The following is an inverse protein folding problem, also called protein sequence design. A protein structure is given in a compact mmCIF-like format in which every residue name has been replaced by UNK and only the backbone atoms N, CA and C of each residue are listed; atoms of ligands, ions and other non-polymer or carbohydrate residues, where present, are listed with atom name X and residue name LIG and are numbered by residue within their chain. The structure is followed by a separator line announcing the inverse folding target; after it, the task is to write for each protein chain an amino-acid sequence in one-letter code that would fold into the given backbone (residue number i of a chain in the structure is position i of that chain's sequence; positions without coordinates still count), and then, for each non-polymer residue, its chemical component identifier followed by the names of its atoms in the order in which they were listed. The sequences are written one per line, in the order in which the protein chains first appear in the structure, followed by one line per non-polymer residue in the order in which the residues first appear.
data_IF_954018547641
#
_entry.id   IF_954018547641
#
_cell.length_a   1.000
_cell.length_b   1.000
_cell.length_c   1.000
_cell.angle_alpha   90.00
_cell.angle_beta   90.00
_cell.angle_gamma   90.00
#
_symmetry.space_group_name_H-M   'P 1'
#
loop_
_entity.id
_entity.type
_entity.pdbx_description
1 polymer ?
#
# COMPACT_ATOMS: atom_id res chain seq x y z
N UNK A 1 -20.44 -19.06 -60.43
CA UNK A 1 -21.99 -17.93 -60.35
C UNK A 1 -22.53 -18.84 -59.05
N UNK A 2 -22.50 -18.28 -57.90
CA UNK A 2 -23.26 -18.99 -56.94
C UNK A 2 -23.41 -17.67 -56.11
N UNK A 3 -24.97 -17.35 -56.32
CA UNK A 3 -25.19 -16.22 -55.28
C UNK A 3 -26.21 -16.18 -54.10
N UNK A 4 -25.94 -16.07 -53.00
CA UNK A 4 -26.15 -16.07 -51.75
C UNK A 4 -26.83 -14.68 -50.84
N UNK A 5 -28.45 -15.29 -50.83
CA UNK A 5 -28.87 -13.62 -50.73
C UNK A 5 -29.03 -13.50 -49.27
N UNK A 6 -28.40 -11.98 -48.94
CA UNK A 6 -28.40 -11.50 -47.68
C UNK A 6 -29.54 -11.09 -47.35
N UNK A 7 -30.34 -11.34 -46.10
CA UNK A 7 -31.85 -10.69 -45.92
C UNK A 7 -31.20 -9.70 -44.41
N UNK A 8 -31.55 -8.70 -44.70
CA UNK A 8 -31.00 -7.58 -44.08
C UNK A 8 -32.35 -7.26 -43.39
N UNK A 9 -32.64 -7.36 -41.47
CA UNK A 9 -33.20 -6.94 -41.17
C UNK A 9 -33.17 -5.49 -40.31
N UNK A 10 -34.04 -4.88 -40.36
CA UNK A 10 -34.21 -3.43 -40.07
C UNK A 10 -34.71 -3.30 -39.07
N UNK A 11 -34.29 -3.03 -37.60
CA UNK A 11 -34.46 -2.57 -36.32
C UNK A 11 -34.68 -1.20 -35.98
N UNK A 12 -36.09 -0.51 -36.77
CA UNK A 12 -36.26 0.88 -35.78
C UNK A 12 -36.33 0.76 -34.29
N UNK A 13 -35.34 1.81 -34.19
CA UNK A 13 -35.99 2.01 -32.41
C UNK A 13 -36.31 3.28 -32.39
N UNK A 14 -37.37 3.28 -31.83
CA UNK A 14 -37.67 4.95 -31.82
C UNK A 14 -36.93 5.76 -30.44
N UNK A 15 -36.47 6.64 -30.32
CA UNK A 15 -36.21 8.01 -29.53
C UNK A 15 -37.81 8.54 -28.83
N UNK A 16 -37.84 7.88 -27.96
CA UNK A 16 -38.75 9.22 -26.53
C UNK A 16 -38.12 9.12 -25.86
N UNK A 17 -37.72 10.67 -25.83
CA UNK A 17 -37.36 12.08 -24.79
C UNK A 17 -38.69 12.44 -24.27
N UNK A 18 -38.60 12.13 -23.07
CA UNK A 18 -39.48 13.06 -21.69
C UNK A 18 -38.27 13.71 -20.69
N UNK A 19 -38.49 14.81 -20.61
CA UNK A 19 -37.81 16.02 -20.13
C UNK A 19 -38.30 15.59 -18.15
N UNK A 20 -37.79 15.55 -17.35
CA UNK A 20 -38.32 15.44 -15.91
C UNK A 20 -37.78 17.34 -15.20
N UNK A 21 -38.19 18.19 -15.00
CA UNK A 21 -37.85 19.68 -15.13
C UNK A 21 -37.41 19.34 -13.03
N UNK A 22 -36.21 19.74 -13.05
CA UNK A 22 -36.10 20.21 -11.85
C UNK A 22 -36.12 21.76 -11.52
N UNK A 23 -36.67 21.80 -10.50
CA UNK A 23 -37.08 22.95 -9.78
C UNK A 23 -36.93 23.20 -8.08
N UNK A 24 -36.08 23.28 -7.53
CA UNK A 24 -35.70 23.32 -5.84
C UNK A 24 -35.28 25.26 -6.01
N UNK A 25 -36.00 25.94 -5.17
CA UNK A 25 -35.60 27.11 -5.59
C UNK A 25 -35.07 27.22 -4.01
N UNK A 26 -33.68 27.92 -4.34
CA UNK A 26 -32.74 28.77 -3.19
C UNK A 26 -33.52 29.85 -3.31
N UNK A 27 -34.09 30.39 -1.84
CA UNK A 27 -34.19 31.53 -1.14
C UNK A 27 -33.21 31.68 -0.33
N UNK A 28 -32.09 32.99 -0.56
CA UNK A 28 -31.23 33.20 0.01
C UNK A 28 -31.76 34.88 0.37
N UNK A 29 -31.75 34.74 1.72
CA UNK A 29 -31.31 36.27 2.62
C UNK A 29 -30.15 36.68 2.97
N UNK A 30 -29.75 37.89 2.46
CA UNK A 30 -28.89 38.48 3.09
C UNK A 30 -28.92 39.53 4.15
N UNK A 31 -27.84 39.68 5.23
CA UNK A 31 -28.02 41.35 5.93
C UNK A 31 -27.32 40.21 7.04
N UNK A 32 -26.24 40.52 7.79
CA UNK A 32 -25.15 41.60 7.97
C UNK A 32 -25.00 41.86 8.89
N UNK A 33 -23.65 42.17 8.92
CA UNK A 33 -22.64 42.41 10.41
C UNK A 33 -21.29 42.92 10.11
N UNK A 34 -20.67 43.80 10.52
CA UNK A 34 -19.55 43.94 11.14
C UNK A 34 -18.82 43.73 11.99
N UNK A 35 -17.77 43.16 12.53
CA UNK A 35 -17.36 43.43 13.73
C UNK A 35 -15.42 43.15 14.12
N UNK A 36 -14.83 44.00 14.04
CA UNK A 36 -13.80 44.20 14.45
C UNK A 36 -13.45 44.09 15.49
N UNK A 37 -12.43 43.30 16.20
CA UNK A 37 -11.96 43.61 17.22
C UNK A 37 -10.86 42.42 17.32
N UNK A 38 -9.74 42.28 17.32
CA UNK A 38 -8.05 42.93 18.08
C UNK A 38 -7.97 41.87 19.20
N UNK A 39 -7.17 41.52 19.16
CA UNK A 39 -5.95 41.75 20.35
C UNK A 39 -6.06 39.91 20.53
N UNK A 40 -5.02 38.62 20.74
CA UNK A 40 -4.20 38.87 21.96
C UNK A 40 -2.73 38.12 21.61
N UNK A 41 -1.73 38.61 22.18
CA UNK A 41 -0.42 38.11 21.74
C UNK A 41 -0.21 36.86 22.58
N UNK A 42 0.82 35.98 21.68
CA UNK A 42 1.79 35.04 22.91
C UNK A 42 3.25 35.31 22.27
N UNK A 43 3.86 36.21 23.10
CA UNK A 43 5.58 36.10 23.46
C UNK A 43 5.48 35.25 24.30
N UNK A 44 6.42 34.13 23.97
CA UNK A 44 7.49 33.17 25.00
C UNK A 44 8.92 33.67 24.24
N UNK A 45 10.10 33.75 25.48
CA UNK A 45 10.95 34.01 24.68
C UNK A 45 11.99 32.57 24.82
N UNK A 46 12.66 32.03 24.13
CA UNK A 46 13.72 31.61 24.10
C UNK A 46 15.36 32.08 23.97
N UNK A 47 15.62 31.98 25.93
CA UNK A 47 16.74 33.07 25.84
C UNK A 47 18.02 31.67 25.60
N UNK A 48 19.19 32.62 25.04
CA UNK A 48 20.39 32.23 25.93
C UNK A 48 21.40 30.52 24.62
N UNK A 49 22.01 31.91 23.49
CA UNK A 49 23.02 31.36 23.22
C UNK A 49 24.16 31.93 23.72
N UNK A 50 25.16 31.11 24.24
CA UNK A 50 26.66 31.62 24.81
C UNK A 50 27.23 30.74 23.90
N UNK A 51 28.52 31.09 23.27
CA UNK A 51 29.36 30.99 22.65
C UNK A 51 30.44 30.78 23.56
N UNK A 52 31.55 29.66 23.09
CA UNK A 52 32.82 30.26 24.07
C UNK A 52 34.04 29.05 23.05
N UNK A 53 34.59 30.00 22.37
CA UNK A 53 36.38 29.00 21.42
C UNK A 53 36.93 29.64 22.48
N UNK A 54 37.36 28.51 22.31
CA UNK A 54 39.31 28.46 22.86
C UNK A 54 39.93 27.29 22.18
N UNK A 55 40.69 27.85 21.46
CA UNK A 55 41.87 26.82 20.71
C UNK A 55 42.91 26.92 21.89
N UNK A 56 44.29 26.12 21.19
CA UNK A 56 44.28 24.82 21.20
C UNK A 56 46.11 24.69 22.09
N UNK A 57 45.83 23.00 22.61
CA UNK A 57 47.35 22.60 23.29
C UNK A 57 47.52 21.67 22.54
N UNK A 58 48.56 21.15 22.45
CA UNK A 58 48.68 19.43 21.90
C UNK A 58 49.18 18.84 22.69
N UNK A 59 49.19 17.24 22.19
CA UNK A 59 50.29 16.38 22.47
C UNK A 59 49.66 15.32 21.92
N UNK A 60 50.62 14.08 21.38
CA UNK A 60 50.76 13.17 20.70
C UNK A 60 50.30 12.27 21.91
N UNK A 61 49.55 11.14 21.44
CA UNK A 61 49.95 9.78 21.54
C UNK A 61 48.98 8.74 20.90
N UNK A 62 49.92 7.78 20.29
CA UNK A 62 49.39 7.05 19.00
C UNK A 62 48.82 5.70 19.80
N UNK A 63 47.13 5.52 19.38
CA UNK A 63 46.22 4.34 19.67
C UNK A 63 45.50 3.37 18.79
N UNK A 64 46.01 2.79 18.23
CA UNK A 64 45.25 2.38 17.47
C UNK A 64 43.70 2.42 16.86
N UNK A 65 43.78 2.69 15.57
CA UNK A 65 42.81 2.50 14.47
C UNK A 65 41.80 1.25 15.03
N UNK A 66 40.04 1.64 16.09
CA UNK A 66 39.18 0.74 15.80
C UNK A 66 38.57 1.10 14.80
N UNK A 67 38.53 0.69 13.75
CA UNK A 67 37.79 0.90 12.52
C UNK A 67 35.92 0.07 13.30
N UNK A 68 35.22 1.36 13.14
CA UNK A 68 33.34 1.33 13.95
C UNK A 68 33.34 0.54 12.69
N UNK A 69 32.97 -1.08 12.31
CA UNK A 69 31.94 -1.30 11.90
C UNK A 69 30.97 -1.01 11.96
N UNK A 70 30.22 -0.27 11.46
CA UNK A 70 28.85 -0.22 10.87
C UNK A 70 28.03 -1.24 10.35
N UNK A 71 28.75 -2.04 9.66
CA UNK A 71 27.98 -3.43 8.98
C UNK A 71 27.75 -4.54 9.50
N UNK A 72 28.15 -4.70 10.48
CA UNK A 72 27.56 -6.00 11.16
C UNK A 72 26.29 -5.66 12.27
N UNK A 73 25.61 -4.55 12.51
CA UNK A 73 24.67 -4.08 13.25
C UNK A 73 23.36 -4.32 12.40
N UNK A 74 23.36 -3.54 11.40
CA UNK A 74 22.43 -4.00 10.47
C UNK A 74 22.01 -4.93 9.94
N UNK A 75 23.11 -5.56 9.18
CA UNK A 75 23.05 -7.02 8.99
C UNK A 75 22.31 -8.17 10.15
N UNK A 76 23.12 -7.89 10.93
CA UNK A 76 22.29 -8.74 12.21
C UNK A 76 20.98 -8.82 12.38
N UNK A 77 20.29 -6.93 12.31
CA UNK A 77 18.51 -6.91 12.97
C UNK A 77 18.11 -7.24 11.68
N UNK A 78 18.36 -7.33 10.30
CA UNK A 78 17.35 -7.38 8.85
C UNK A 78 17.44 -9.03 9.29
N UNK A 79 18.79 -9.79 9.81
CA UNK A 79 18.57 -11.38 10.35
C UNK A 79 17.46 -11.77 10.77
N UNK A 80 17.32 -11.06 11.96
CA UNK A 80 16.66 -11.42 13.38
C UNK A 80 15.51 -11.18 12.81
N UNK A 81 15.07 -10.21 12.14
CA UNK A 81 13.67 -10.12 11.96
C UNK A 81 13.04 -10.68 11.03
N UNK A 82 13.91 -11.27 9.82
CA UNK A 82 13.72 -11.98 8.83
C UNK A 82 13.78 -13.51 9.46
N UNK A 83 14.28 -14.11 10.53
CA UNK A 83 14.23 -15.31 10.94
C UNK A 83 12.66 -15.40 12.16
N UNK A 84 12.29 -14.48 12.95
CA UNK A 84 11.36 -14.30 13.50
C UNK A 84 9.84 -14.18 13.11
N UNK A 85 10.10 -14.17 11.34
CA UNK A 85 9.00 -13.89 10.41
C UNK A 85 9.28 -15.26 9.48
N UNK A 86 9.92 -15.88 9.90
CA UNK A 86 10.21 -17.37 8.46
C UNK A 86 8.41 -17.86 8.36
N UNK A 87 8.24 -18.20 7.31
CA UNK A 87 7.08 -19.04 7.21
C UNK A 87 7.04 -19.54 7.81
N UNK A 88 8.00 -20.67 7.96
CA UNK A 88 7.87 -22.27 8.54
C UNK A 88 7.48 -22.17 9.99
N UNK A 89 8.37 -20.84 10.83
CA UNK A 89 7.73 -20.79 12.41
C UNK A 89 6.72 -19.81 13.09
N UNK A 90 5.85 -19.39 11.69
CA UNK A 90 5.09 -18.30 12.14
C UNK A 90 3.72 -18.41 11.99
N UNK A 91 3.17 -19.84 11.41
CA UNK A 91 2.21 -20.61 10.85
C UNK A 91 1.71 -22.11 11.61
N UNK A 92 0.26 -21.79 11.82
CA UNK A 92 -0.44 -23.08 12.66
C UNK A 92 -1.35 -23.68 12.32
N UNK A 93 -2.16 -25.12 11.97
CA UNK A 93 -3.17 -25.86 11.38
C UNK A 93 -3.88 -25.59 11.89
N UNK A 94 -5.47 -25.61 11.10
CA UNK A 94 -6.51 -25.26 11.98
C UNK A 94 -7.30 -25.95 11.20
N UNK A 95 -7.61 -27.06 11.53
CA UNK A 95 -7.88 -28.14 10.44
C UNK A 95 -7.51 -28.28 8.60
N UNK A 96 -8.03 -27.91 7.95
CA UNK A 96 -7.27 -27.51 6.56
C UNK A 96 -6.53 -26.28 6.39
N UNK A 97 -6.53 -25.48 7.49
CA UNK A 97 -6.03 -23.73 6.98
C UNK A 97 -5.10 -23.51 7.47
N UNK A 98 -3.80 -23.36 7.12
CA UNK A 98 -2.43 -22.70 7.38
C UNK A 98 -2.89 -21.77 7.92
N UNK A 99 -2.81 -21.27 9.37
CA UNK A 99 -3.01 -19.82 10.10
C UNK A 99 -1.84 -19.32 10.64
N UNK A 100 -1.61 -18.22 9.97
CA UNK A 100 -0.14 -17.17 10.60
C UNK A 100 -0.59 -16.97 12.15
N UNK A 101 0.65 -16.83 12.67
CA UNK A 101 0.21 -16.57 14.39
C UNK A 101 0.93 -15.44 14.94
N UNK A 102 1.44 -14.64 13.99
CA UNK A 102 2.16 -13.28 13.64
C UNK A 102 1.25 -12.19 13.36
N UNK A 103 -0.07 -12.53 13.59
CA UNK A 103 -1.00 -11.49 12.72
C UNK A 103 -0.58 -10.10 12.87
N UNK A 104 -0.14 -9.35 14.17
CA UNK A 104 -0.07 -8.34 14.03
C UNK A 104 1.57 -7.45 13.86
N UNK A 105 2.18 -8.87 13.23
CA UNK A 105 3.65 -8.02 12.54
C UNK A 105 3.43 -7.74 11.18
N UNK A 106 4.67 -6.37 11.00
CA UNK A 106 4.26 -5.92 10.23
C UNK A 106 4.89 -6.44 8.75
N UNK A 107 5.67 -7.76 9.06
CA UNK A 107 6.23 -8.48 8.54
C UNK A 107 5.04 -10.16 8.31
N UNK A 108 4.18 -10.24 8.91
CA UNK A 108 2.99 -10.76 8.79
C UNK A 108 3.12 -11.84 7.01
N UNK A 109 3.12 -12.48 6.85
CA UNK A 109 2.77 -13.07 5.25
C UNK A 109 1.63 -14.06 5.27
N UNK A 110 1.33 -12.99 4.68
CA UNK A 110 -0.71 -14.14 4.05
C UNK A 110 -0.50 -14.18 2.71
N UNK A 111 -0.88 -15.05 2.48
CA UNK A 111 -1.09 -15.27 0.93
C UNK A 111 -2.18 -16.41 0.59
N UNK A 112 -2.56 -17.23 -0.58
CA UNK A 112 -2.95 -18.14 -0.75
C UNK A 112 -3.13 -19.30 -0.22
N UNK A 113 -1.99 -19.55 0.64
CA UNK A 113 -1.84 -21.27 1.21
C UNK A 113 -1.92 -20.46 2.89
N UNK A 114 -1.72 -19.34 3.35
CA UNK A 114 -1.42 -18.72 4.69
C UNK A 114 -2.57 -17.92 4.92
N UNK A 115 -3.70 -18.77 6.28
CA UNK A 115 -4.61 -17.03 6.18
C UNK A 115 -4.74 -16.50 7.73
N UNK A 116 -5.35 -15.47 7.93
CA UNK A 116 -5.21 -14.82 8.88
C UNK A 116 -6.07 -15.30 9.89
N UNK A 117 -6.09 -15.16 11.72
CA UNK A 117 -6.61 -15.58 12.47
C UNK A 117 -8.91 -15.15 11.99
N UNK A 118 -9.85 -16.15 12.34
CA UNK A 118 -10.52 -15.37 12.50
C UNK A 118 -10.98 -14.33 13.15
N UNK A 119 -11.73 -13.59 12.48
CA UNK A 119 -12.06 -11.99 13.53
C UNK A 119 -10.94 -11.37 13.50
N UNK A 120 -9.53 -11.56 12.98
CA UNK A 120 -8.55 -10.11 12.95
C UNK A 120 -9.13 -9.15 12.38
N UNK A 121 -8.91 -8.16 12.52
CA UNK A 121 -8.72 -6.37 12.04
C UNK A 121 -7.51 -5.87 13.03
N UNK A 122 -6.97 -5.12 12.33
CA UNK A 122 -6.01 -4.35 13.17
C UNK A 122 -6.76 -3.34 13.99
N UNK A 123 -6.22 -3.13 14.86
CA UNK A 123 -6.70 -1.94 15.99
C UNK A 123 -6.42 -0.46 16.10
N UNK A 124 -5.47 -0.26 14.85
CA UNK A 124 -4.62 1.27 14.70
C UNK A 124 -4.68 1.48 13.33
N UNK A 125 -5.97 1.11 12.95
CA UNK A 125 -6.21 1.70 11.65
C UNK A 125 -6.66 3.12 11.06
N UNK A 126 -5.84 3.80 10.13
CA UNK A 126 -5.83 5.39 10.26
C UNK A 126 -6.29 5.70 9.16
N UNK A 127 -6.92 6.92 8.73
CA UNK A 127 -6.85 7.18 7.45
C UNK A 127 -5.82 8.25 7.18
N UNK A 128 -4.74 7.79 6.09
CA UNK A 128 -3.70 8.90 5.35
C UNK A 128 -4.17 9.86 4.98
N UNK A 129 -3.44 11.25 5.90
CA UNK A 129 -3.43 12.30 4.39
C UNK A 129 -2.65 12.00 3.00
N UNK A 130 -3.59 11.59 1.91
CA UNK A 130 -2.78 11.66 0.91
C UNK A 130 -3.89 11.31 -0.35
N UNK A 131 -3.72 11.97 -1.80
CA UNK A 131 -4.47 12.01 -2.60
C UNK A 131 -5.47 10.63 -3.16
N UNK A 132 -6.60 10.37 -2.89
CA UNK A 132 -7.19 9.06 -2.76
C UNK A 132 -7.95 9.45 -4.57
N UNK A 133 -7.96 8.32 -4.94
CA UNK A 133 -8.67 8.21 -6.28
C UNK A 133 -10.09 8.38 -6.63
N UNK A 134 -11.00 8.51 -5.28
CA UNK A 134 -12.58 8.30 -5.14
C UNK A 134 -12.44 9.83 -3.51
N UNK A 135 -13.70 10.21 -3.87
CA UNK A 135 -13.81 11.13 -2.37
C UNK A 135 -15.10 10.14 -1.41
N UNK A 136 -14.99 10.56 -0.04
CA UNK A 136 -15.96 10.34 0.99
C UNK A 136 -15.23 9.20 2.02
N UNK A 137 -15.57 8.68 2.76
CA UNK A 137 -15.37 7.97 3.82
C UNK A 137 -15.43 6.66 3.52
N UNK A 138 -15.02 5.61 3.77
CA UNK A 138 -14.16 4.44 3.14
C UNK A 138 -13.75 3.06 3.84
N UNK A 139 -13.57 2.16 4.31
CA UNK A 139 -12.69 1.23 5.10
C UNK A 139 -11.05 1.22 4.02
N UNK A 140 -11.32 1.37 2.42
CA UNK A 140 -10.02 1.50 1.62
C UNK A 140 -9.43 2.26 1.69
N UNK A 141 -9.69 3.52 2.55
CA UNK A 141 -9.22 4.67 2.76
C UNK A 141 -7.75 4.29 3.98
N UNK A 142 -8.17 3.42 4.73
CA UNK A 142 -7.31 3.13 6.06
C UNK A 142 -6.44 2.14 5.65
N UNK A 143 -5.21 2.39 6.54
CA UNK A 143 -3.99 1.04 6.91
C UNK A 143 -3.52 1.52 8.36
N UNK A 144 -2.99 0.56 8.56
CA UNK A 144 -2.05 0.40 9.32
C UNK A 144 -1.39 2.01 9.95
N UNK A 145 -1.46 2.15 11.31
CA UNK A 145 -0.50 3.69 11.50
C UNK A 145 0.56 3.75 11.05
N UNK A 146 1.55 2.55 11.26
CA UNK A 146 2.66 2.97 10.30
C UNK A 146 2.64 2.89 9.22
N UNK A 147 2.09 2.07 8.85
CA UNK A 147 2.22 1.84 6.86
C UNK A 147 1.62 3.47 6.41
N UNK A 148 0.46 3.76 7.13
CA UNK A 148 -0.02 5.29 6.87
C UNK A 148 0.92 6.25 6.70
N UNK A 149 1.69 6.38 7.70
CA UNK A 149 2.78 7.53 7.99
C UNK A 149 3.69 7.47 6.82
N UNK A 150 4.27 6.23 6.81
CA UNK A 150 4.99 5.65 5.86
C UNK A 150 4.48 5.89 3.90
N UNK A 151 2.97 5.85 4.10
CA UNK A 151 2.25 6.54 2.60
C UNK A 151 2.42 7.49 2.32
N UNK A 152 2.10 8.81 3.53
CA UNK A 152 2.72 10.17 3.18
C UNK A 152 3.46 10.41 3.16
N UNK A 153 4.85 9.92 3.84
CA UNK A 153 6.34 10.08 3.22
C UNK A 153 6.16 9.86 1.89
N UNK A 154 5.95 8.88 1.45
CA UNK A 154 6.28 8.11 -0.27
C UNK A 154 5.63 9.00 -1.29
N UNK A 155 4.53 9.85 -1.14
CA UNK A 155 4.06 10.49 -1.66
C UNK A 155 4.31 12.02 -1.41
N UNK A 156 4.84 12.37 -0.71
CA UNK A 156 5.11 13.60 -0.39
C UNK A 156 6.45 13.54 -1.14
N UNK A 157 7.00 12.49 -1.77
CA UNK A 157 9.08 12.27 -2.32
C UNK A 157 8.02 12.43 -3.70
N UNK A 158 7.08 12.04 -3.78
CA UNK A 158 6.73 11.68 -5.31
C UNK A 158 6.19 12.79 -6.03
N UNK A 159 5.66 13.87 -4.97
CA UNK A 159 5.16 15.31 -5.62
C UNK A 159 6.80 15.92 -5.38
N UNK A 160 7.75 16.28 -4.52
CA UNK A 160 8.82 16.43 -4.92
C UNK A 160 9.58 16.30 -6.03
N UNK A 161 9.24 15.26 -6.47
CA UNK A 161 10.06 14.88 -7.66
C UNK A 161 9.08 15.06 -9.24
N UNK A 162 7.84 15.35 -9.39
CA UNK A 162 6.31 15.82 -9.86
C UNK A 162 5.88 14.57 -10.01
N UNK A 163 5.70 13.58 -9.55
CA UNK A 163 5.11 12.56 -9.91
C UNK A 163 3.56 12.45 -8.45
N UNK A 164 2.61 12.31 -9.81
CA UNK A 164 1.35 12.43 -8.74
C UNK A 164 0.72 10.73 -8.70
N UNK A 165 1.09 10.90 -7.68
CA UNK A 165 0.27 9.42 -7.45
C UNK A 165 -1.18 9.41 -6.20
N UNK A 166 -1.83 8.44 -6.58
CA UNK A 166 -3.61 8.32 -5.88
C UNK A 166 -3.63 7.28 -5.66
N UNK A 167 -3.98 6.87 -4.04
CA UNK A 167 -4.27 5.93 -3.33
C UNK A 167 -5.86 5.30 -3.44
N UNK A 168 -5.65 3.78 -4.06
CA UNK A 168 -7.03 3.88 -4.81
C UNK A 168 -7.81 2.19 -3.98
N UNK A 169 -6.85 1.50 -2.59
CA UNK A 169 -7.84 0.90 -2.01
C UNK A 169 -6.71 0.16 -1.16
N UNK A 170 -6.61 0.53 0.13
CA UNK A 170 -5.87 -0.03 1.50
C UNK A 170 -6.81 -0.90 1.79
N UNK A 171 -6.86 -0.82 3.19
CA UNK A 171 -7.73 -1.81 3.95
C UNK A 171 -9.15 -2.29 3.19
N UNK A 172 -9.50 -3.38 3.93
CA UNK A 172 -10.42 -4.47 3.28
C UNK A 172 -10.72 -5.72 4.58
N UNK A 173 -11.98 -5.20 5.09
CA UNK A 173 -12.41 -6.35 6.58
C UNK A 173 -12.71 -7.87 5.38
N UNK A 174 -12.67 -8.94 6.26
CA UNK A 174 -13.09 -10.02 6.04
C UNK A 174 -14.10 -9.96 5.27
N UNK A 175 -15.40 -9.58 5.70
CA UNK A 175 -16.45 -9.02 5.42
C UNK A 175 -16.52 -8.74 3.88
N UNK A 176 -15.96 -7.97 3.34
CA UNK A 176 -16.01 -6.84 2.31
C UNK A 176 -15.42 -7.94 1.50
N UNK A 177 -14.41 -8.14 1.74
CA UNK A 177 -13.42 -9.73 0.66
C UNK A 177 -14.40 -10.94 0.51
N UNK A 178 -15.29 -11.58 1.25
CA UNK A 178 -16.83 -12.55 1.10
C UNK A 178 -17.26 -11.50 0.11
N UNK A 179 -17.52 -10.27 -0.07
CA UNK A 179 -18.69 -9.60 -0.99
C UNK A 179 -17.86 -9.55 -2.36
N UNK A 180 -16.50 -9.13 -1.96
CA UNK A 180 -15.34 -9.20 -3.45
C UNK A 180 -15.41 -10.59 -4.37
N UNK A 181 -15.08 -11.22 -2.82
CA UNK A 181 -15.27 -13.02 -3.86
C UNK A 181 -16.23 -13.50 -4.79
N UNK A 182 -17.24 -13.46 -3.80
CA UNK A 182 -18.38 -13.52 -4.38
C UNK A 182 -19.07 -13.51 -5.71
N UNK A 183 -18.69 -12.16 -5.84
CA UNK A 183 -19.08 -10.79 -7.23
C UNK A 183 -18.23 -11.64 -7.92
N UNK A 184 -16.72 -11.65 -7.76
CA UNK A 184 -16.22 -12.20 -8.77
C UNK A 184 -16.58 -13.65 -9.26
N UNK A 185 -17.15 -14.85 -8.43
CA UNK A 185 -17.48 -15.89 -8.35
C UNK A 185 -19.03 -16.26 -9.50
N UNK A 186 -19.41 -15.06 -8.98
CA UNK A 186 -20.64 -14.60 -9.77
C UNK A 186 -20.60 -14.38 -11.53
N UNK A 187 -19.84 -13.68 -11.79
CA UNK A 187 -19.23 -13.13 -12.95
C UNK A 187 -18.80 -13.78 -13.70
N UNK A 188 -17.49 -14.81 -13.22
CA UNK A 188 -16.29 -14.98 -13.93
C UNK A 188 -16.31 -16.85 -13.55
N UNK A 189 -16.88 -17.05 -13.04
CA UNK A 189 -16.75 -18.37 -12.51
C UNK A 189 -15.52 -18.79 -11.42
N UNK A 190 -16.01 -19.66 -10.02
CA UNK A 190 -14.88 -20.08 -9.34
C UNK A 190 -13.55 -20.25 -9.36
N UNK A 191 -12.87 -20.68 -10.67
CA UNK A 191 -11.71 -21.15 -10.79
C UNK A 191 -11.34 -19.94 -11.10
N UNK A 192 -11.89 -18.20 -11.89
CA UNK A 192 -10.91 -17.84 -12.49
C UNK A 192 -11.55 -16.61 -11.12
N UNK A 193 -11.99 -16.99 -9.93
CA UNK A 193 -12.05 -15.89 -8.90
C UNK A 193 -10.80 -16.49 -8.05
N UNK A 194 -11.22 -18.01 -8.00
CA UNK A 194 -9.64 -18.48 -7.06
C UNK A 194 -8.34 -17.76 -7.84
N UNK A 195 -8.13 -17.77 -8.82
CA UNK A 195 -6.83 -17.19 -9.77
C UNK A 195 -6.50 -15.62 -9.11
N UNK A 196 -7.81 -15.01 -9.36
CA UNK A 196 -7.39 -13.55 -9.81
C UNK A 196 -7.29 -12.67 -8.48
N UNK A 197 -8.29 -13.66 -7.05
CA UNK A 197 -8.98 -12.52 -6.13
C UNK A 197 -8.49 -13.83 -4.59
N UNK A 198 -7.95 -12.79 -3.82
CA UNK A 198 -7.78 -13.42 -2.32
C UNK A 198 -8.94 -14.14 -1.94
N UNK A 199 -8.99 -15.44 -1.46
CA UNK A 199 -10.43 -16.19 0.10
C UNK A 199 -10.39 -15.05 0.68
N UNK A 200 -11.79 -14.93 1.47
CA UNK A 200 -11.84 -14.14 2.45
C UNK A 200 -10.43 -14.25 3.42
N UNK A 201 -9.45 -13.71 4.48
CA UNK A 201 -8.78 -14.32 5.48
C UNK A 201 -7.71 -14.23 4.38
N UNK A 202 -7.30 -14.37 3.51
CA UNK A 202 -5.89 -14.67 2.59
C UNK A 202 -5.72 -13.79 1.73
N UNK A 203 -6.59 -12.09 2.48
CA UNK A 203 -6.02 -10.77 1.64
C UNK A 203 -4.98 -10.32 2.25
N UNK A 204 -4.33 -9.88 1.64
CA UNK A 204 -2.83 -8.64 2.43
C UNK A 204 -3.57 -7.57 2.50
N UNK A 205 -4.64 -6.92 1.92
CA UNK A 205 -5.47 -5.51 2.69
C UNK A 205 -6.30 -5.93 3.52
N UNK A 206 -6.39 -7.35 4.14
CA UNK A 206 -7.05 -7.15 5.51
C UNK A 206 -5.60 -6.87 6.44
N UNK A 207 -4.63 -7.01 6.98
CA UNK A 207 -3.71 -6.51 7.44
C UNK A 207 -3.34 -5.56 7.39
N UNK A 208 -4.09 -4.49 6.68
CA UNK A 208 -4.20 -2.90 6.71
C UNK A 208 -2.84 -2.33 6.11
N UNK A 209 -1.60 -3.36 5.84
CA UNK A 209 0.01 -3.30 5.38
C UNK A 209 -0.11 -2.96 3.80
N UNK A 210 -1.01 -3.15 3.09
CA UNK A 210 -1.51 -3.03 1.48
C UNK A 210 -1.96 -2.23 0.99
N UNK A 211 -1.15 -1.41 -0.09
CA UNK A 211 -2.22 -0.50 -0.67
C UNK A 211 -1.99 -0.71 -2.18
N UNK A 212 -2.92 -0.02 -2.83
CA UNK A 212 -3.26 0.01 -4.21
C UNK A 212 -2.92 1.11 -4.61
N UNK A 213 -1.60 1.22 -5.63
CA UNK A 213 -2.05 3.05 -5.87
C UNK A 213 -2.02 3.18 -7.83
N UNK A 214 -2.05 4.25 -8.32
CA UNK A 214 -2.34 4.16 -9.45
C UNK A 214 -1.95 5.74 -9.14
N UNK A 215 -2.35 6.32 -10.87
CA UNK A 215 -1.88 7.85 -11.42
C UNK A 215 -3.06 8.18 -12.08
N UNK A 216 -3.27 9.64 -12.04
CA UNK A 216 -4.23 10.28 -13.19
C UNK A 216 -4.10 10.21 -14.39
N UNK A 217 -2.76 9.60 -15.15
CA UNK A 217 -1.73 10.04 -16.18
C UNK A 217 -2.45 8.52 -16.96
N UNK A 218 -2.68 7.62 -15.98
CA UNK A 218 -2.94 5.95 -16.42
C UNK A 218 -4.61 5.90 -16.22
N UNK A 219 -5.22 7.00 -15.99
CA UNK A 219 -6.83 7.19 -15.32
C UNK A 219 -7.23 6.71 -13.95
N UNK A 220 -6.66 6.45 -13.27
CA UNK A 220 -6.37 5.57 -11.75
C UNK A 220 -6.95 4.06 -12.23
N UNK A 221 -6.50 3.59 -13.06
CA UNK A 221 -6.51 2.31 -13.15
C UNK A 221 -6.12 1.20 -12.31
N UNK A 222 -6.16 0.05 -12.05
CA UNK A 222 -5.34 -0.83 -11.55
C UNK A 222 -5.26 -1.71 -12.31
N UNK A 223 -4.08 -1.83 -13.08
CA UNK A 223 -3.78 -2.49 -14.36
C UNK A 223 -2.35 -2.53 -14.60
N UNK A 224 -1.92 -3.37 -15.34
CA UNK A 224 -0.48 -3.54 -15.40
C UNK A 224 0.15 -2.26 -16.11
N UNK A 225 -0.40 -1.53 -17.16
CA UNK A 225 -0.17 -0.27 -17.97
C UNK A 225 0.40 1.22 -16.83
N UNK A 226 0.00 0.63 -15.71
CA UNK A 226 0.60 1.44 -14.14
C UNK A 226 1.81 0.77 -14.16
N UNK A 227 2.13 0.28 -14.31
CA UNK A 227 3.60 0.01 -14.35
C UNK A 227 4.89 0.10 -15.48
N UNK A 228 3.70 0.33 -16.82
CA UNK A 228 4.80 1.41 -17.95
C UNK A 228 4.40 2.90 -18.01
N UNK A 229 3.83 3.29 -16.85
CA UNK A 229 3.94 4.83 -16.90
C UNK A 229 5.29 5.20 -15.98
N UNK A 230 5.51 6.90 -16.17
CA UNK A 230 6.78 7.31 -15.47
C UNK A 230 5.96 7.01 -13.52
N UNK A 231 5.26 7.31 -13.27
CA UNK A 231 4.60 7.16 -11.78
C UNK A 231 4.48 5.81 -11.67
N UNK A 232 4.39 4.43 -12.02
CA UNK A 232 4.40 3.55 -11.11
C UNK A 232 6.28 2.78 -11.16
N UNK A 233 7.07 3.88 -12.44
CA UNK A 233 8.84 2.92 -12.65
C UNK A 233 9.11 3.89 -11.28
N UNK A 234 8.69 5.23 -11.31
CA UNK A 234 9.17 5.80 -9.75
C UNK A 234 8.60 5.25 -8.81
N UNK A 235 7.40 4.72 -8.39
CA UNK A 235 6.92 3.76 -7.51
C UNK A 235 7.75 2.87 -7.33
N UNK A 236 8.01 2.06 -8.46
CA UNK A 236 8.83 0.53 -8.32
C UNK A 236 10.33 0.67 -7.76
N UNK A 237 11.11 2.00 -7.99
CA UNK A 237 12.09 2.15 -7.55
C UNK A 237 12.28 3.21 -6.26
N UNK A 238 11.64 4.10 -5.82
CA UNK A 238 11.31 4.25 -4.21
C UNK A 238 10.69 4.11 -3.34
N UNK A 239 9.53 3.03 -3.51
CA UNK A 239 8.77 2.50 -2.90
C UNK A 239 9.54 2.07 -1.47
N UNK A 240 10.89 1.49 -2.27
CA UNK A 240 11.78 0.57 -0.62
C UNK A 240 12.08 1.83 -0.15
N UNK A 241 12.79 2.43 -0.12
CA UNK A 241 13.05 3.66 0.77
C UNK A 241 11.96 4.14 2.11
N UNK A 242 10.66 3.83 1.72
CA UNK A 242 9.79 4.39 2.73
C UNK A 242 9.08 3.10 3.44
N UNK A 243 9.43 1.69 2.94
CA UNK A 243 9.51 0.30 3.96
C UNK A 243 7.70 -0.30 3.00
N UNK A 244 7.98 0.09 1.80
CA UNK A 244 7.30 -0.46 0.80
C UNK A 244 7.50 -1.35 0.10
N UNK A 245 7.16 -2.87 -0.67
CA UNK A 245 7.39 -2.97 -1.94
C UNK A 245 7.16 -3.44 -2.87
N UNK A 246 6.67 -4.02 -4.34
CA UNK A 246 6.38 -4.25 -5.21
C UNK A 246 5.75 -5.72 -4.64
N UNK A 247 4.63 -6.25 -4.52
CA UNK A 247 4.32 -7.44 -3.60
C UNK A 247 4.49 -8.52 -4.56
N UNK A 248 3.40 -8.13 -5.53
CA UNK A 248 3.58 -9.54 -6.95
C UNK A 248 4.20 -8.98 -7.84
N UNK A 249 5.40 -9.47 -8.41
CA UNK A 249 6.32 -9.53 -9.11
C UNK A 249 6.01 -10.08 -10.44
N UNK A 250 6.78 -9.65 -11.42
CA UNK A 250 6.57 -10.07 -13.08
C UNK A 250 7.09 -11.56 -12.95
N UNK A 251 6.74 -12.22 -13.99
CA UNK A 251 7.55 -13.36 -13.70
C UNK A 251 7.62 -14.55 -12.32
N UNK A 252 6.78 -14.15 -11.59
CA UNK A 252 6.48 -15.12 -10.07
C UNK A 252 5.37 -15.55 -9.84
N UNK A 253 4.27 -15.60 -10.61
CA UNK A 253 2.74 -16.33 -10.09
C UNK A 253 3.04 -17.66 -9.71
N UNK A 254 3.87 -18.40 -10.12
CA UNK A 254 4.32 -19.85 -9.65
C UNK A 254 4.20 -19.67 -8.43
N UNK A 255 5.15 -18.85 -7.60
CA UNK A 255 5.01 -18.73 -6.35
C UNK A 255 4.47 -17.92 -5.69
N UNK A 256 3.67 -16.85 -6.23
CA UNK A 256 2.70 -15.82 -4.91
C UNK A 256 1.69 -16.12 -5.11
N UNK A 257 0.83 -16.58 -6.61
CA UNK A 257 -0.18 -17.25 -6.74
C UNK A 257 -1.25 -16.11 -7.53
N UNK A 258 -0.26 -15.02 -7.34
CA UNK A 258 -1.14 -13.85 -8.27
C UNK A 258 -0.16 -13.25 -9.23
N UNK A 259 -0.78 -12.76 -10.24
CA UNK A 259 -0.55 -12.08 -11.54
C UNK A 259 0.55 -11.08 -11.46
N UNK A 260 1.41 -10.59 -12.33
CA UNK A 260 1.89 -9.48 -11.93
C UNK A 260 1.14 -7.86 -11.86
N UNK A 261 1.36 -7.53 -10.50
CA UNK A 261 0.57 -6.23 -9.90
C UNK A 261 1.68 -4.65 -9.85
N UNK A 262 1.61 -4.39 -10.66
CA UNK A 262 2.63 -2.92 -10.31
C UNK A 262 1.66 -2.04 -9.72
N UNK A 263 0.47 -2.15 -8.94
CA UNK A 263 0.25 -1.29 -8.30
C UNK A 263 -0.07 -1.22 -6.78
N UNK A 264 -0.13 -2.86 -6.31
CA UNK A 264 0.03 -3.31 -5.43
C UNK A 264 1.37 -3.49 -4.55
N UNK A 265 1.42 -2.33 -3.55
CA UNK A 265 2.70 -2.46 -2.83
C UNK A 265 2.26 -2.93 -1.05
N UNK A 266 3.66 -3.19 -0.55
CA UNK A 266 2.80 -4.42 0.67
C UNK A 266 4.24 -3.66 1.61
N UNK A 267 3.65 -2.96 2.70
CA UNK A 267 4.41 -2.17 3.65
C UNK A 267 5.02 -3.64 4.77
N UNK A 268 6.36 -3.26 4.64
CA UNK A 268 7.25 -4.71 5.55
C UNK A 268 8.20 -3.73 6.23
N UNK A 269 8.39 -2.49 6.79
CA UNK A 269 9.11 -1.83 7.38
C UNK A 269 10.28 -1.36 7.02
N UNK A 270 10.76 -0.01 6.74
CA UNK A 270 11.76 0.70 6.55
C UNK A 270 13.23 0.02 6.28
N UNK A 271 13.26 -0.66 7.32
CA UNK A 271 14.63 -1.71 7.75
C UNK A 271 14.74 -2.66 6.32
N UNK A 272 13.84 -3.54 6.15
CA UNK A 272 13.64 -4.64 5.36
C UNK A 272 13.20 -4.61 4.11
N UNK A 273 12.79 -3.08 3.68
CA UNK A 273 12.28 -3.11 1.98
C UNK A 273 13.43 -2.81 0.87
N UNK A 274 14.41 -2.53 1.92
CA UNK A 274 15.14 -1.83 0.56
C UNK A 274 16.33 -3.25 0.35
N UNK A 275 16.15 -4.26 1.59
CA UNK A 275 16.80 -6.08 1.03
C UNK A 275 16.16 -6.52 0.82
N UNK A 276 15.28 -6.45 0.69
CA UNK A 276 14.24 -7.38 -0.27
C UNK A 276 13.88 -6.74 -1.57
N UNK A 277 13.99 -5.59 -1.78
CA UNK A 277 13.90 -4.98 -3.13
C UNK A 277 15.22 -5.40 -3.84
N UNK A 278 16.20 -5.47 -3.11
CA UNK A 278 17.95 -5.31 -3.62
C UNK A 278 17.73 -7.43 -3.80
N UNK A 279 17.03 -7.75 -3.23
CA UNK A 279 17.50 -9.23 -3.42
C UNK A 279 16.55 -9.78 -4.92
N UNK A 280 15.42 -9.24 -4.85
CA UNK A 280 14.62 -9.59 -6.66
C UNK A 280 13.68 -10.50 -5.74
N UNK A 281 13.54 -10.59 -4.70
CA UNK A 281 12.91 -11.94 -3.98
C UNK A 281 11.18 -11.75 -4.02
N UNK A 282 10.48 -12.46 -4.17
CA UNK A 282 9.55 -12.28 -3.44
C UNK A 282 9.39 -12.62 -2.22
N UNK A 283 8.02 -12.05 -1.60
CA UNK A 283 8.25 -12.21 -0.15
C UNK A 283 7.79 -13.98 0.70
N UNK A 284 7.27 -14.33 -0.60
CA UNK A 284 7.28 -15.84 0.12
C UNK A 284 9.21 -16.06 0.17
N UNK A 285 9.84 -16.25 -0.97
CA UNK A 285 11.26 -16.44 -1.17
C UNK A 285 11.53 -16.04 0.26
N UNK A 286 11.69 -14.77 0.21
CA UNK A 286 12.79 -13.43 1.10
C UNK A 286 12.24 -14.46 2.66
N UNK A 287 11.02 -14.54 3.00
CA UNK A 287 10.97 -15.21 4.10
C UNK A 287 10.89 -16.59 4.69
N UNK A 288 11.32 -17.29 3.38
CA UNK A 288 11.47 -19.39 3.61
C UNK A 288 12.35 -19.25 4.49
N UNK A 289 12.78 -20.07 5.16
CA UNK A 289 13.78 -20.75 5.91
C UNK A 289 14.88 -21.06 5.57
N UNK A 290 14.49 -21.35 4.29
CA UNK A 290 15.51 -22.17 3.52
C UNK A 290 16.48 -21.41 2.80
N UNK A 291 16.24 -20.10 2.81
CA UNK A 291 17.00 -19.01 2.19
C UNK A 291 17.31 -17.98 3.03
N UNK A 292 17.17 -18.15 4.39
CA UNK A 292 17.94 -17.39 5.41
C UNK A 292 18.71 -17.55 6.02
N UNK A 293 19.48 -18.53 5.86
CA UNK A 293 20.49 -19.50 6.55
C UNK A 293 22.00 -19.09 5.27
N UNK A 294 22.67 -17.79 5.49
CA UNK A 294 23.69 -17.40 4.78
C UNK A 294 24.44 -17.44 5.76
#
# INVERSE_FOLDING_TARGET
MITTKMKRHRWTIALLSTLLVSTVLLTGCKVGGQGQQEGQNLNAPATGNTSVEVTPDGTDDNTDGIETGEGDTETDSVMALRAQSSLQSSIQQEGDRSVVTNAEAVTVIVNKERSLPEGYEPDDLVEPNVPFSFDGPHEKRHLRKEAAAALEELFAAAEEDGIELRAVSGYRSYERQVSVYNSSVERNGEEYAARVSAKPGYSEHQTGLAIDVSSPSVGNVIEEVFGDSEEGKWLEEHAPEYGFVIRYLKDREDITGYVYEPWHIRYVGKELAPDIAESGLTLEEYFDEANIKL
#
